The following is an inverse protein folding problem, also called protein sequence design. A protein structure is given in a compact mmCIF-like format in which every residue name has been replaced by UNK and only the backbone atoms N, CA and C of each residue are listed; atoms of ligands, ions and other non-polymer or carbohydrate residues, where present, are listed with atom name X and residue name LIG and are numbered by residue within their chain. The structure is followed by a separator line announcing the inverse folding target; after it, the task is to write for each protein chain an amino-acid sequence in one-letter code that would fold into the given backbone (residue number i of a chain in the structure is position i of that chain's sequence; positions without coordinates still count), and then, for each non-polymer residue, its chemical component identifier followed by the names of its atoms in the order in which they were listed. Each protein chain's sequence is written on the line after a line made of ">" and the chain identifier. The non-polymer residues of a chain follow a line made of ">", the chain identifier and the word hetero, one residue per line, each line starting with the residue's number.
data_IF_141281604159
#
_entry.id   IF_141281604159
#
_cell.length_a   1.000
_cell.length_b   1.000
_cell.length_c   1.000
_cell.angle_alpha   90.00
_cell.angle_beta   90.00
_cell.angle_gamma   90.00
#
_symmetry.space_group_name_H-M   'P 1'
#
loop_
_entity.id
_entity.type
_entity.pdbx_description
1 polymer ?
#
# COMPACT_ATOMS: atom_id res chain seq x y z
N UNK A 1 -17.64 15.78 -60.32
CA UNK A 1 -18.81 15.60 -59.30
C UNK A 1 -17.99 15.23 -57.92
N UNK A 2 -18.07 15.92 -56.71
CA UNK A 2 -17.83 15.56 -55.63
C UNK A 2 -18.25 15.36 -54.85
N UNK A 3 -18.74 14.14 -54.25
CA UNK A 3 -19.94 13.97 -53.06
C UNK A 3 -19.22 13.83 -51.76
N UNK A 4 -20.19 14.85 -51.20
CA UNK A 4 -19.36 15.24 -50.01
C UNK A 4 -19.72 14.78 -49.08
N UNK A 5 -18.30 14.58 -48.24
CA UNK A 5 -18.18 13.66 -47.16
C UNK A 5 -18.79 15.00 -45.89
N UNK A 6 -20.19 14.29 -45.63
CA UNK A 6 -20.75 14.96 -44.34
C UNK A 6 -22.06 13.42 -44.25
N UNK A 7 -21.45 12.73 -42.93
CA UNK A 7 -22.83 12.24 -41.49
C UNK A 7 -21.05 11.61 -40.89
N UNK A 8 -19.84 12.05 -40.23
CA UNK A 8 -18.84 11.10 -39.05
C UNK A 8 -18.91 11.67 -38.15
N UNK A 9 -18.97 13.08 -37.63
CA UNK A 9 -19.29 13.53 -36.59
C UNK A 9 -20.18 13.47 -35.29
N UNK A 10 -21.10 13.08 -35.34
CA UNK A 10 -22.25 12.70 -34.82
C UNK A 10 -21.75 11.16 -34.08
N UNK A 11 -21.12 10.22 -34.66
CA UNK A 11 -20.88 8.95 -34.00
C UNK A 11 -19.35 9.11 -33.51
N UNK A 12 -18.77 9.50 -33.44
CA UNK A 12 -17.20 10.10 -33.42
C UNK A 12 -17.38 10.85 -31.60
N UNK A 13 -18.13 11.35 -31.02
CA UNK A 13 -18.44 11.67 -29.98
C UNK A 13 -18.82 10.93 -29.07
N UNK A 14 -20.20 10.72 -30.03
CA UNK A 14 -20.25 9.20 -29.00
C UNK A 14 -19.64 7.89 -28.40
N UNK A 15 -18.77 7.49 -29.78
CA UNK A 15 -17.47 6.52 -30.13
C UNK A 15 -16.57 7.29 -28.85
N UNK A 16 -16.06 8.17 -28.89
CA UNK A 16 -14.82 8.51 -27.95
C UNK A 16 -15.32 8.88 -26.59
N UNK A 17 -16.65 9.23 -26.09
CA UNK A 17 -16.99 8.90 -24.91
C UNK A 17 -17.55 7.18 -24.46
N UNK A 18 -17.51 6.58 -25.32
CA UNK A 18 -17.97 4.81 -25.27
C UNK A 18 -16.33 4.47 -24.80
N UNK A 19 -15.16 5.48 -24.88
CA UNK A 19 -13.86 4.81 -24.85
C UNK A 19 -13.09 5.52 -23.57
N UNK A 20 -13.86 6.97 -23.76
CA UNK A 20 -12.80 7.89 -22.35
C UNK A 20 -13.46 7.55 -21.13
N UNK A 21 -15.03 7.48 -21.11
CA UNK A 21 -15.36 7.10 -19.76
C UNK A 21 -14.41 5.62 -19.02
N UNK A 22 -14.75 5.01 -19.35
CA UNK A 22 -14.01 3.26 -19.16
C UNK A 22 -12.45 3.07 -18.96
N UNK A 23 -12.21 3.72 -19.84
CA UNK A 23 -9.97 4.63 -19.67
C UNK A 23 -10.54 5.30 -17.95
N UNK A 24 -10.93 6.82 -18.28
CA UNK A 24 -10.89 7.66 -17.13
C UNK A 24 -11.15 6.62 -15.56
N UNK A 25 -12.46 5.59 -15.59
CA UNK A 25 -12.69 4.92 -14.55
C UNK A 25 -11.02 4.17 -14.04
N UNK A 26 -10.50 3.38 -15.04
CA UNK A 26 -9.41 2.50 -14.86
C UNK A 26 -8.60 3.54 -14.28
N UNK A 27 -8.10 4.71 -14.80
CA UNK A 27 -7.05 5.23 -14.30
C UNK A 27 -7.71 5.82 -12.80
N UNK A 28 -8.71 6.24 -12.53
CA UNK A 28 -9.23 6.38 -11.26
C UNK A 28 -9.40 5.63 -9.90
N UNK A 29 -9.48 4.36 -10.61
CA UNK A 29 -8.94 3.00 -9.69
C UNK A 29 -7.46 2.42 -9.83
N UNK A 30 -6.80 2.65 -10.78
CA UNK A 30 -5.19 2.49 -10.47
C UNK A 30 -4.66 3.58 -9.39
N UNK A 31 -5.05 4.73 -9.46
CA UNK A 31 -4.84 5.63 -8.88
C UNK A 31 -4.96 5.57 -7.38
N UNK A 32 -6.62 5.50 -7.20
CA UNK A 32 -7.08 4.90 -5.82
C UNK A 32 -6.30 3.57 -5.10
N UNK A 33 -5.75 2.70 -6.32
CA UNK A 33 -5.16 1.96 -5.76
C UNK A 33 -3.98 1.61 -5.13
N UNK A 34 -3.30 2.68 -6.10
CA UNK A 34 -2.12 3.35 -5.21
C UNK A 34 -1.83 3.90 -3.99
N UNK A 35 -2.95 5.14 -4.02
CA UNK A 35 -3.34 5.97 -2.87
C UNK A 35 -3.21 4.79 -1.77
N UNK A 36 -4.61 3.78 -1.50
CA UNK A 36 -4.64 2.98 -0.57
C UNK A 36 -3.57 1.86 -0.47
N UNK A 37 -2.60 1.51 -1.11
CA UNK A 37 -1.58 0.90 -0.64
C UNK A 37 0.04 1.74 -0.17
N UNK A 38 -0.28 2.85 -0.73
CA UNK A 38 0.44 3.44 -0.11
C UNK A 38 0.47 4.20 1.15
N UNK A 39 -0.70 4.18 1.68
CA UNK A 39 -1.18 4.36 3.08
C UNK A 39 -1.09 3.09 3.98
N UNK A 40 -1.32 1.82 3.49
CA UNK A 40 -0.98 0.61 4.33
C UNK A 40 0.40 0.15 4.17
N UNK A 41 1.20 1.12 3.51
CA UNK A 41 2.70 0.99 3.61
C UNK A 41 3.05 2.22 4.57
N UNK A 42 2.44 3.42 4.77
CA UNK A 42 2.96 4.45 5.78
C UNK A 42 2.17 3.72 7.13
N UNK A 43 1.31 2.99 7.23
CA UNK A 43 0.44 2.54 8.39
C UNK A 43 1.89 1.53 9.27
N UNK A 44 2.29 0.20 7.78
CA UNK A 44 3.15 -0.68 8.06
C UNK A 44 4.38 -0.21 9.11
N UNK A 45 5.38 0.99 7.97
CA UNK A 45 6.37 1.77 8.74
C UNK A 45 6.21 1.89 10.55
N UNK A 46 5.26 2.84 10.42
CA UNK A 46 4.15 3.53 11.84
C UNK A 46 4.97 2.62 12.61
N UNK A 47 3.96 1.31 12.37
CA UNK A 47 3.89 -0.17 13.25
C UNK A 47 5.43 -0.89 13.25
N UNK A 48 5.96 -0.62 12.53
CA UNK A 48 7.44 -1.17 12.42
C UNK A 48 8.33 -0.22 13.19
N UNK A 49 8.67 1.06 13.27
CA UNK A 49 9.06 1.92 14.16
C UNK A 49 8.72 1.94 15.78
N UNK A 50 7.74 1.67 16.00
CA UNK A 50 7.13 1.65 17.13
C UNK A 50 7.30 0.24 17.99
N UNK A 51 7.46 -1.10 17.17
CA UNK A 51 7.60 -2.42 17.55
C UNK A 51 9.56 -1.86 17.56
N UNK A 52 10.60 -1.82 17.09
CA UNK A 52 11.77 -1.43 17.18
C UNK A 52 11.87 -1.17 18.45
N UNK A 53 10.97 0.60 18.99
CA UNK A 53 11.11 1.07 20.49
C UNK A 53 11.35 0.48 21.20
N UNK A 54 9.91 -0.72 20.88
CA UNK A 54 9.84 -1.72 22.24
C UNK A 54 10.70 -2.33 22.72
N UNK A 55 11.38 -3.14 21.00
CA UNK A 55 12.10 -4.40 21.44
C UNK A 55 13.29 -3.51 21.61
N UNK A 56 14.02 -2.63 21.38
CA UNK A 56 14.73 -1.65 21.87
C UNK A 56 15.43 -1.31 23.17
N UNK A 57 13.61 -1.44 24.04
CA UNK A 57 13.27 -0.93 25.44
C UNK A 57 13.52 -2.46 26.13
N UNK A 58 13.49 -3.56 25.48
CA UNK A 58 13.23 -4.90 25.91
C UNK A 58 12.19 -5.34 26.41
N UNK A 59 11.20 -4.56 25.67
CA UNK A 59 9.80 -4.90 25.72
C UNK A 59 9.33 -6.79 25.01
N UNK A 60 8.80 -7.30 25.40
CA UNK A 60 9.19 -8.85 25.24
C UNK A 60 8.05 -8.92 23.52
N UNK A 61 8.50 -9.66 22.90
CA UNK A 61 8.18 -9.89 21.38
C UNK A 61 6.41 -9.54 21.29
N UNK A 62 5.96 -10.82 22.10
CA UNK A 62 4.51 -10.78 22.30
C UNK A 62 3.84 -9.60 22.49
N UNK A 63 4.11 -8.53 23.27
CA UNK A 63 4.00 -7.31 23.55
C UNK A 63 3.89 -6.42 22.10
N UNK A 64 4.90 -6.73 21.44
CA UNK A 64 5.28 -5.63 19.91
C UNK A 64 4.25 -6.73 18.96
N UNK A 65 4.31 -7.93 19.16
CA UNK A 65 2.90 -8.10 18.16
C UNK A 65 1.74 -7.76 18.47
N UNK A 66 1.45 -7.74 19.47
CA UNK A 66 -0.04 -7.35 20.26
C UNK A 66 -0.21 -5.97 19.89
N UNK A 67 0.67 -5.53 19.78
CA UNK A 67 0.45 -4.07 18.82
C UNK A 67 0.01 -3.79 17.13
N UNK A 68 0.94 -4.69 16.59
CA UNK A 68 1.18 -4.71 15.40
C UNK A 68 0.12 -5.21 14.64
N UNK A 69 -0.94 -5.90 15.35
CA UNK A 69 -1.98 -7.27 15.05
C UNK A 69 -3.21 -6.17 15.14
N UNK A 70 -2.87 -5.09 16.24
CA UNK A 70 -3.89 -3.79 16.58
C UNK A 70 -3.75 -2.65 15.54
N UNK A 71 -2.94 -2.53 14.70
CA UNK A 71 -2.45 -1.24 14.00
C UNK A 71 -3.26 -1.90 12.27
N UNK A 72 -2.51 -2.98 12.39
CA UNK A 72 -2.66 -3.93 10.79
C UNK A 72 -3.20 -4.90 11.35
N UNK A 73 -4.64 -5.29 10.92
CA UNK A 73 -5.08 -6.83 11.54
C UNK A 73 -4.47 -7.61 10.00
N UNK A 74 -4.10 -8.98 10.73
CA UNK A 74 -3.57 -9.93 9.73
C UNK A 74 -2.12 -9.88 9.27
N UNK A 75 -1.23 -8.38 9.53
CA UNK A 75 0.44 -8.35 9.86
C UNK A 75 0.87 -9.04 10.64
N UNK A 76 2.14 -9.31 10.31
CA UNK A 76 3.03 -10.62 10.55
C UNK A 76 4.14 -9.40 11.00
N UNK A 77 4.81 -9.94 12.53
CA UNK A 77 5.70 -8.89 12.84
C UNK A 77 7.40 -10.00 12.76
N UNK A 78 8.33 -9.75 12.20
CA UNK A 78 9.52 -10.19 12.38
C UNK A 78 10.33 -9.69 12.81
N UNK A 79 10.83 -9.70 14.27
CA UNK A 79 12.27 -9.26 14.89
C UNK A 79 13.48 -9.56 13.83
N UNK A 80 14.34 -8.72 13.78
CA UNK A 80 15.82 -8.81 13.16
C UNK A 80 16.54 -8.12 14.29
N UNK A 81 17.91 -9.31 14.48
CA UNK A 81 18.57 -8.82 15.17
C UNK A 81 20.17 -8.18 14.53
N UNK A 82 20.03 -6.76 14.58
CA UNK A 82 20.93 -6.16 13.96
C UNK A 82 22.32 -5.42 15.07
N UNK A 83 23.47 -5.35 15.01
CA UNK A 83 24.59 -5.43 16.14
C UNK A 83 24.14 -4.48 17.44
N UNK A 84 24.07 -2.88 17.23
CA UNK A 84 23.50 -2.41 18.29
C UNK A 84 21.87 -1.78 18.02
N UNK A 85 21.51 -2.33 16.46
CA UNK A 85 20.00 -1.53 16.45
C UNK A 85 18.85 -3.28 16.80
N UNK A 86 18.05 -2.84 17.23
CA UNK A 86 16.90 -3.65 17.13
C UNK A 86 15.68 -3.26 15.92
N UNK A 87 15.78 -4.33 14.86
CA UNK A 87 15.00 -4.02 14.12
C UNK A 87 14.12 -4.90 13.69
N UNK A 88 12.91 -4.06 13.38
CA UNK A 88 11.09 -4.84 13.30
C UNK A 88 11.09 -5.12 11.76
N UNK A 89 10.43 -6.51 11.44
CA UNK A 89 10.10 -5.83 10.14
C UNK A 89 8.69 -6.25 10.37
N UNK A 90 7.53 -5.23 9.20
CA UNK A 90 6.14 -5.30 9.64
C UNK A 90 6.06 -6.11 7.90
N UNK A 91 4.92 -6.85 7.84
CA UNK A 91 4.19 -7.46 6.32
C UNK A 91 2.70 -8.03 6.71
N UNK A 92 2.56 -7.05 5.72
CA UNK A 92 1.06 -6.91 5.70
C UNK A 92 0.08 -7.33 4.01
N UNK A 93 -0.90 -7.63 3.68
CA UNK A 93 -1.37 -8.47 2.42
C UNK A 93 -2.68 -7.82 2.17
N UNK A 94 -2.39 -6.72 2.18
CA UNK A 94 -3.79 -5.59 1.65
C UNK A 94 -4.45 -6.32 0.36
N UNK A 95 -5.73 -6.61 0.16
CA UNK A 95 -5.96 -6.58 -1.13
C UNK A 95 -6.12 -4.96 -1.88
N UNK A 96 -5.95 -4.84 -3.14
CA UNK A 96 -6.27 -3.30 -3.61
C UNK A 96 -6.94 -3.36 -5.00
N UNK A 97 -7.66 -3.24 -5.14
CA UNK A 97 -8.55 -3.63 -6.54
C UNK A 97 -8.90 -5.24 -6.79
N UNK A 98 -8.98 -6.02 -5.89
CA UNK A 98 -9.08 -7.16 -5.69
C UNK A 98 -7.87 -8.07 -5.68
N UNK A 99 -6.83 -7.38 -5.97
CA UNK A 99 -5.32 -8.54 -6.23
C UNK A 99 -4.89 -8.35 -4.32
N UNK A 100 -4.62 -9.26 -4.02
CA UNK A 100 -3.73 -9.33 -2.65
C UNK A 100 -1.87 -8.81 -3.40
N UNK A 101 -1.37 -7.77 -2.94
CA UNK A 101 -0.08 -7.34 -2.21
C UNK A 101 0.24 -7.47 -1.44
N UNK A 102 1.53 -7.71 -1.31
CA UNK A 102 2.47 -8.18 -0.55
C UNK A 102 3.17 -6.92 0.14
N UNK A 103 2.98 -5.82 1.23
CA UNK A 103 3.84 -5.10 1.49
C UNK A 103 4.43 -4.93 2.33
N UNK A 104 5.58 -4.88 2.34
CA UNK A 104 6.72 -4.87 3.73
C UNK A 104 7.11 -3.54 3.91
N UNK A 105 7.42 -3.34 5.27
CA UNK A 105 8.36 -2.08 5.90
C UNK A 105 9.12 -2.70 6.96
N UNK A 106 10.61 -2.10 7.07
CA UNK A 106 10.98 -2.56 7.85
C UNK A 106 11.88 -0.99 8.63
N UNK A 107 11.34 -0.96 9.98
CA UNK A 107 12.60 -0.03 11.06
C UNK A 107 13.39 -0.92 12.09
N UNK A 108 14.19 0.39 12.25
CA UNK A 108 15.37 0.39 13.41
C UNK A 108 15.67 1.04 14.65
N UNK A 109 15.34 0.89 15.62
CA UNK A 109 15.81 1.68 16.60
C UNK A 109 17.31 1.59 16.99
N UNK A 110 18.08 2.31 17.34
CA UNK A 110 19.05 1.82 18.70
C UNK A 110 18.88 1.44 19.88
N UNK A 111 19.29 0.24 20.40
CA UNK A 111 19.27 -0.28 21.55
C UNK A 111 20.15 0.73 22.58
N UNK A 112 19.24 0.98 23.87
CA UNK A 112 20.36 1.76 24.35
C UNK A 112 21.41 0.66 24.77
N UNK A 113 22.50 1.05 24.84
CA UNK A 113 23.77 0.88 25.43
C UNK A 113 24.03 1.61 26.66
#
# INVERSE_FOLDING_TARGET
>A
MRAGARVRDRGSVTAEIAVAVPALVLVLAVCLGGVSAALVRAQAQDAAAVAARMLARGEPESTARAHVGRVLPGATLAPEPADDLRCARVTAHPRVLGIELAVAARACALGGG
#
